data_IF_683041225372
#
_entry.id   IF_683041225372
#
_cell.length_a   1.000
_cell.length_b   1.000
_cell.length_c   1.000
_cell.angle_alpha   90.00
_cell.angle_beta   90.00
_cell.angle_gamma   90.00
#
_symmetry.space_group_name_H-M   'P 1'
#
loop_
_entity.id
_entity.type
_entity.pdbx_description
1 polymer ?
#
# COMPACT_ATOMS: atom_id res chain seq x y z
N UNK A 1 22.66 5.14 7.99
CA UNK A 1 21.00 5.91 7.98
C UNK A 1 21.23 7.66 8.08
N UNK A 2 20.62 7.91 6.62
CA UNK A 2 20.69 9.66 6.26
C UNK A 2 20.62 10.50 7.30
N UNK A 3 21.43 11.67 7.19
CA UNK A 3 21.65 12.64 8.32
C UNK A 3 20.51 13.26 8.42
N UNK A 4 19.44 12.68 7.85
CA UNK A 4 18.10 13.48 7.58
C UNK A 4 16.91 12.56 8.39
N UNK A 5 17.35 11.34 8.58
CA UNK A 5 16.48 10.72 9.42
C UNK A 5 16.25 10.99 10.82
N UNK A 6 15.43 10.94 11.38
CA UNK A 6 14.82 11.04 12.35
C UNK A 6 15.41 9.99 13.77
N UNK A 7 16.15 10.23 14.39
CA UNK A 7 16.36 8.90 15.25
C UNK A 7 16.04 8.72 16.64
N UNK A 8 14.88 9.48 16.52
CA UNK A 8 13.80 9.84 17.79
C UNK A 8 12.98 8.64 17.58
N UNK A 9 11.35 9.86 18.17
CA UNK A 9 10.05 9.34 18.44
C UNK A 9 9.37 8.26 16.93
N UNK A 10 9.97 8.93 15.69
CA UNK A 10 9.07 8.86 14.78
C UNK A 10 9.87 7.15 13.97
N UNK A 11 11.02 6.85 14.42
CA UNK A 11 11.33 5.55 14.23
C UNK A 11 11.00 4.30 15.56
N UNK A 12 10.88 4.75 16.56
CA UNK A 12 10.36 3.93 17.91
C UNK A 12 8.27 3.59 17.34
N UNK A 13 8.05 4.95 16.59
CA UNK A 13 6.97 4.31 16.44
C UNK A 13 6.60 3.74 14.88
N UNK A 14 7.34 4.37 13.97
CA UNK A 14 7.41 3.21 13.01
C UNK A 14 7.67 1.37 12.98
N UNK A 15 8.88 1.62 13.83
CA UNK A 15 8.99 -0.49 14.39
C UNK A 15 8.02 -0.66 15.36
N UNK A 16 7.30 0.04 16.24
CA UNK A 16 6.20 -0.65 16.99
C UNK A 16 4.80 -0.82 15.97
N UNK A 17 4.83 -0.04 14.58
CA UNK A 17 3.32 -0.28 14.07
C UNK A 17 3.88 -1.77 13.26
N UNK A 18 5.25 -1.75 13.02
CA UNK A 18 5.32 -3.03 12.29
C UNK A 18 5.56 -4.11 13.19
N UNK A 19 5.17 -4.23 14.34
CA UNK A 19 5.41 -5.33 14.87
C UNK A 19 4.04 -5.99 14.95
N UNK A 20 3.23 -7.26 15.17
CA UNK A 20 2.43 -7.61 14.88
C UNK A 20 0.76 -7.24 15.78
N UNK A 21 0.93 -6.54 16.97
CA UNK A 21 0.13 -6.09 17.44
C UNK A 21 0.10 -4.85 17.04
N UNK A 22 0.73 -4.11 16.90
CA UNK A 22 0.98 -2.57 16.06
C UNK A 22 0.30 -2.94 14.61
N UNK A 23 0.19 -3.17 13.68
CA UNK A 23 0.00 -3.43 12.68
C UNK A 23 -1.73 -3.74 12.98
N UNK A 24 -2.29 -5.20 13.60
CA UNK A 24 -3.48 -4.99 13.87
C UNK A 24 -3.85 -3.86 14.22
N UNK A 25 -3.83 -3.19 14.94
CA UNK A 25 -4.29 -1.97 15.74
C UNK A 25 -4.36 -0.97 14.99
N UNK A 26 -3.30 -0.81 13.89
CA UNK A 26 -3.47 0.40 12.72
C UNK A 26 -4.31 -0.07 11.65
N UNK A 27 -4.11 -1.27 11.85
CA UNK A 27 -5.68 -1.85 10.21
C UNK A 27 -6.92 -1.51 11.01
N UNK A 28 -7.18 -1.97 11.86
CA UNK A 28 -8.51 -1.44 12.96
C UNK A 28 -8.86 -0.38 12.91
N UNK A 29 -7.92 0.76 12.99
CA UNK A 29 -7.84 2.09 13.21
C UNK A 29 -8.60 2.58 12.18
N UNK A 30 -8.05 2.49 10.74
CA UNK A 30 -7.96 2.86 9.37
C UNK A 30 -8.91 1.86 8.67
N UNK A 31 -9.23 0.75 9.14
CA UNK A 31 -10.41 -0.56 8.13
C UNK A 31 -9.41 -0.54 7.16
N UNK A 32 -8.05 -1.11 6.96
CA UNK A 32 -7.34 -1.56 6.16
C UNK A 32 -6.76 -2.98 6.37
N UNK A 33 -6.20 -3.89 5.36
CA UNK A 33 -5.53 -4.94 5.92
C UNK A 33 -4.22 -4.65 6.78
N UNK A 34 -3.46 -5.55 8.22
CA UNK A 34 -2.54 -5.20 8.73
C UNK A 34 -1.51 -5.63 7.59
N UNK A 35 -0.61 -5.85 7.29
CA UNK A 35 0.99 -5.83 6.80
C UNK A 35 1.83 -6.66 7.94
N UNK A 36 1.86 -6.87 9.23
CA UNK A 36 3.19 -7.74 9.76
C UNK A 36 2.66 -9.22 9.77
N UNK A 37 3.79 -9.78 9.44
CA UNK A 37 3.58 -11.39 9.46
C UNK A 37 3.17 -11.59 11.00
N UNK A 38 1.87 -12.46 11.32
CA UNK A 38 0.97 -12.84 12.39
C UNK A 38 0.12 -11.87 13.03
N UNK A 39 -0.26 -10.15 12.33
CA UNK A 39 -1.26 -9.32 12.65
C UNK A 39 -2.48 -10.12 12.20
N UNK A 40 -2.62 -10.32 11.55
CA UNK A 40 -3.81 -11.37 10.85
C UNK A 40 -4.42 -12.10 12.41
N UNK A 41 -3.87 -12.86 12.67
CA UNK A 41 -4.58 -13.64 13.90
C UNK A 41 -4.66 -12.81 15.07
N UNK A 42 -4.50 -11.60 15.12
CA UNK A 42 -5.32 -10.67 16.08
C UNK A 42 -6.43 -9.87 16.07
N UNK A 43 -6.42 -10.12 14.59
CA UNK A 43 -8.14 -9.36 13.55
C UNK A 43 -9.08 -10.13 14.09
N UNK A 44 -9.93 -9.67 14.46
CA UNK A 44 -11.49 -10.15 14.70
C UNK A 44 -11.95 -11.44 13.80
N UNK A 45 -12.68 -11.90 13.72
CA UNK A 45 -13.16 -13.02 13.52
C UNK A 45 -13.88 -12.90 12.27
N UNK A 46 -14.65 -11.48 11.79
CA UNK A 46 -15.34 -11.00 10.50
C UNK A 46 -13.95 -10.68 9.28
N UNK A 47 -12.97 -9.98 9.87
CA UNK A 47 -11.81 -9.50 9.05
C UNK A 47 -11.14 -10.37 8.95
N UNK A 48 -11.06 -11.80 9.54
CA UNK A 48 -10.30 -12.95 9.11
C UNK A 48 -11.31 -13.48 7.96
N UNK A 49 -12.33 -13.67 8.37
CA UNK A 49 -13.35 -13.96 6.95
C UNK A 49 -13.14 -13.59 6.18
N UNK A 50 -13.75 -11.88 5.81
CA UNK A 50 -13.49 -10.97 4.90
C UNK A 50 -11.83 -11.13 4.00
N UNK A 51 -11.03 -10.90 4.41
CA UNK A 51 -9.68 -11.54 4.15
C UNK A 51 -9.82 -13.53 3.21
N UNK A 52 -10.06 -14.20 3.90
CA UNK A 52 -10.69 -15.13 3.53
C UNK A 52 -10.93 -15.37 2.16
N UNK A 53 -12.18 -14.98 2.21
CA UNK A 53 -13.28 -15.08 0.67
C UNK A 53 -12.53 -13.67 0.03
N UNK A 54 -11.74 -12.77 0.27
CA UNK A 54 -11.39 -11.99 -1.22
C UNK A 54 -9.85 -12.48 -1.43
N UNK A 55 -9.16 -13.29 -0.86
CA UNK A 55 -8.20 -13.64 -1.66
C UNK A 55 -7.86 -15.31 -1.91
N UNK A 56 -9.12 -15.80 -2.04
CA UNK A 56 -8.62 -17.50 -2.31
C UNK A 56 -7.49 -17.77 -2.99
N UNK A 57 -6.85 -18.77 -2.55
CA UNK A 57 -5.22 -19.37 -3.09
C UNK A 57 -5.42 -18.75 -4.64
N UNK A 58 -6.56 -20.03 -5.49
CA UNK A 58 -6.49 -20.17 -7.36
C UNK A 58 -6.52 -18.49 -7.18
N UNK A 59 -7.15 -18.00 -7.02
CA UNK A 59 -7.33 -16.55 -7.34
C UNK A 59 -5.78 -16.28 -7.26
N UNK A 60 -5.33 -16.07 -6.23
CA UNK A 60 -4.17 -14.91 -5.90
C UNK A 60 -2.86 -15.93 -6.75
N UNK A 61 -3.23 -17.57 -7.29
CA UNK A 61 -1.74 -17.41 -8.25
C UNK A 61 -2.27 -17.06 -9.74
N UNK A 62 -3.47 -16.11 -10.00
CA UNK A 62 -3.59 -15.79 -11.35
C UNK A 62 -3.43 -14.05 -11.45
N UNK A 63 -3.42 -13.49 -10.04
CA UNK A 63 -2.87 -12.58 -10.07
C UNK A 63 -1.31 -12.21 -10.52
N UNK A 64 -2.15 -11.11 -11.37
CA UNK A 64 -0.69 -10.60 -11.72
C UNK A 64 0.29 -9.65 -10.73
N UNK A 65 0.98 -10.34 -10.37
CA UNK A 65 2.19 -10.00 -9.35
C UNK A 65 3.55 -8.54 -9.81
N UNK A 66 3.18 -7.63 -8.96
CA UNK A 66 3.73 -6.39 -9.21
C UNK A 66 5.54 -6.82 -9.78
N UNK A 67 5.43 -6.09 -11.01
CA UNK A 67 6.99 -6.73 -11.32
C UNK A 67 8.20 -6.07 -11.43
N UNK A 68 9.24 -6.43 -10.84
CA UNK A 68 10.54 -5.77 -10.29
C UNK A 68 10.46 -4.83 -11.08
N UNK A 69 11.05 -3.42 -10.69
CA UNK A 69 11.07 -2.17 -11.07
C UNK A 69 12.32 -1.69 -10.94
N UNK A 70 12.95 -1.87 -12.46
CA UNK A 70 14.47 -1.80 -12.27
C UNK A 70 14.96 -0.20 -12.53
N UNK A 71 15.59 -0.36 -12.47
CA UNK A 71 16.69 0.71 -12.12
C UNK A 71 16.21 1.93 -13.53
N UNK A 72 16.17 1.66 -14.52
CA UNK A 72 15.46 2.49 -15.74
C UNK A 72 14.52 3.10 -15.56
N UNK A 73 13.46 2.17 -15.06
CA UNK A 73 11.90 2.48 -14.95
C UNK A 73 11.76 3.32 -13.34
N UNK A 74 12.58 3.04 -12.77
CA UNK A 74 12.42 3.97 -11.09
C UNK A 74 12.97 5.28 -11.65
N UNK A 75 13.79 5.43 -12.10
CA UNK A 75 14.43 6.82 -12.79
C UNK A 75 13.43 6.89 -13.64
N UNK A 76 12.54 6.83 -14.38
CA UNK A 76 11.75 7.67 -15.81
C UNK A 76 10.29 7.44 -15.47
N UNK A 77 9.66 6.53 -13.84
CA UNK A 77 8.32 6.81 -13.34
C UNK A 77 7.48 7.76 -12.99
N UNK A 78 8.62 8.68 -12.68
CA UNK A 78 7.59 10.38 -12.40
C UNK A 78 7.35 10.83 -13.90
N UNK A 79 7.87 10.98 -14.84
CA UNK A 79 7.99 11.90 -16.39
C UNK A 79 6.65 10.80 -16.77
N UNK A 80 6.62 9.56 -16.92
CA UNK A 80 5.71 8.77 -17.20
C UNK A 80 4.35 9.30 -16.58
N UNK A 81 4.39 9.42 -15.46
CA UNK A 81 2.87 10.00 -14.54
C UNK A 81 2.72 11.21 -14.83
N UNK A 82 3.52 12.09 -15.01
CA UNK A 82 3.56 13.38 -15.36
C UNK A 82 3.11 13.21 -16.52
N UNK A 83 3.58 12.81 -17.96
CA UNK A 83 2.78 12.82 -19.05
C UNK A 83 1.28 11.75 -19.18
N UNK A 84 1.06 11.29 -18.46
CA UNK A 84 -0.41 10.53 -18.24
C UNK A 84 -1.53 11.71 -17.63
N UNK A 85 -1.06 12.41 -16.45
CA UNK A 85 -1.43 13.81 -15.82
C UNK A 85 -1.47 14.93 -17.25
N UNK A 86 -1.09 15.05 -17.73
CA UNK A 86 -1.35 16.16 -18.83
C UNK A 86 -2.30 15.60 -19.68
N UNK A 87 -2.23 14.35 -20.19
CA UNK A 87 -3.30 13.76 -21.08
C UNK A 87 -4.41 13.91 -20.32
N UNK A 88 -4.66 13.13 -19.28
CA UNK A 88 -6.05 13.00 -18.83
C UNK A 88 -6.49 14.01 -17.82
N UNK A 89 -5.82 15.13 -17.36
CA UNK A 89 -6.50 16.28 -16.73
C UNK A 89 -6.85 17.25 -17.52
N UNK A 90 -6.27 17.36 -18.98
CA UNK A 90 -6.73 18.25 -20.38
C UNK A 90 -8.56 17.50 -20.26
N UNK A 91 -8.61 16.16 -20.44
CA UNK A 91 -9.71 15.47 -21.05
C UNK A 91 -10.79 15.88 -19.80
N UNK A 92 -10.68 15.45 -18.86
CA UNK A 92 -11.69 15.80 -17.92
C UNK A 92 -12.03 17.56 -18.05
N UNK A 93 -11.25 18.47 -17.99
CA UNK A 93 -11.42 19.88 -18.69
C UNK A 93 -12.00 20.06 -19.59
N UNK A 94 -11.78 19.38 -20.81
CA UNK A 94 -12.90 19.26 -21.59
C UNK A 94 -14.04 18.69 -21.51
N UNK A 95 -14.05 17.65 -20.88
CA UNK A 95 -15.33 17.10 -19.96
C UNK A 95 -16.68 18.11 -19.55
N UNK A 96 -15.94 19.03 -18.75
CA UNK A 96 -16.34 19.87 -17.59
C UNK A 96 -17.27 20.62 -18.20
N UNK A 97 -16.93 21.30 -19.67
CA UNK A 97 -17.23 22.30 -20.69
C UNK A 97 -18.79 21.89 -21.55
N UNK A 98 -18.74 21.12 -21.51
CA UNK A 98 -20.15 20.26 -22.40
C UNK A 98 -21.03 19.74 -21.28
#
# INVERSE_FOLDING_TARGET
>A
MSAKADTGLAQEWIAWVNTPRGSAHDARALGVSPCAIGAMDLMDADMQGFIARSYPPEALLKLWRQPEQPVWFVKSREGYAHAYRAVVGKLVWARSQA
#
